data_IF_383740200053
#
_entry.id   IF_383740200053
#
_cell.length_a   1.000
_cell.length_b   1.000
_cell.length_c   1.000
_cell.angle_alpha   90.00
_cell.angle_beta   90.00
_cell.angle_gamma   90.00
#
_symmetry.space_group_name_H-M   'P 1'
#
loop_
_entity.id
_entity.type
_entity.pdbx_description
1 polymer ?
#
# COMPACT_ATOMS: atom_id res chain seq x y z
N UNK A 1 -9.20 24.05 2.71
CA UNK A 1 -8.48 22.62 3.17
C UNK A 1 -8.64 22.35 4.46
N UNK A 2 -9.55 21.70 5.21
CA UNK A 2 -9.40 21.84 6.62
C UNK A 2 -8.35 22.07 7.33
N UNK A 3 -8.12 22.82 8.77
CA UNK A 3 -6.94 23.61 9.45
C UNK A 3 -6.15 21.54 9.53
N UNK A 4 -7.01 20.83 10.45
CA UNK A 4 -6.18 19.48 10.48
C UNK A 4 -5.49 19.05 9.76
N UNK A 5 -5.73 18.89 8.28
CA UNK A 5 -4.77 18.46 7.04
C UNK A 5 -3.40 19.29 7.00
N UNK A 6 -3.67 20.61 7.01
CA UNK A 6 -2.47 21.70 7.23
C UNK A 6 -1.56 21.55 8.57
N UNK A 7 -2.19 21.07 9.19
CA UNK A 7 -1.27 21.04 10.70
C UNK A 7 -0.76 19.73 10.52
N UNK A 8 -1.25 18.58 10.01
CA UNK A 8 -0.82 16.39 9.51
C UNK A 8 0.43 17.17 8.86
N UNK A 9 0.19 17.83 7.98
CA UNK A 9 1.30 18.16 7.26
C UNK A 9 2.65 18.52 7.20
N UNK A 10 2.55 20.09 8.44
CA UNK A 10 3.75 20.47 9.09
C UNK A 10 3.81 19.92 9.95
N UNK A 11 3.65 18.97 10.87
CA UNK A 11 4.10 18.01 11.69
C UNK A 11 4.87 16.82 11.26
N UNK A 12 4.48 16.41 9.92
CA UNK A 12 5.02 15.35 9.08
C UNK A 12 6.22 15.91 8.69
N UNK A 13 6.24 16.90 7.99
CA UNK A 13 7.01 17.81 7.45
C UNK A 13 8.47 17.79 8.81
N UNK A 14 8.21 18.68 9.41
CA UNK A 14 8.58 18.82 10.68
C UNK A 14 9.50 17.45 11.27
N UNK A 15 8.67 16.34 11.76
CA UNK A 15 9.44 15.44 11.66
C UNK A 15 10.55 14.84 10.84
N UNK A 16 10.20 15.14 9.51
CA UNK A 16 10.60 14.00 8.73
C UNK A 16 12.66 14.81 8.07
N UNK A 17 12.11 16.15 8.74
CA UNK A 17 13.05 16.93 8.52
C UNK A 17 14.44 16.84 9.65
N UNK A 18 13.67 16.48 11.02
CA UNK A 18 14.31 16.43 12.03
C UNK A 18 15.15 14.68 12.17
N UNK A 19 14.46 14.14 11.47
CA UNK A 19 14.67 12.55 11.42
C UNK A 19 15.76 12.76 10.83
N UNK A 20 15.33 13.16 9.08
CA UNK A 20 16.18 12.68 7.73
C UNK A 20 17.12 13.75 7.32
N UNK A 21 16.93 14.87 7.68
CA UNK A 21 17.42 15.76 7.57
C UNK A 21 16.51 16.25 5.93
N UNK A 22 17.48 17.42 5.38
CA UNK A 22 16.60 18.19 3.98
C UNK A 22 17.35 17.34 3.31
N UNK A 23 17.27 16.11 2.79
CA UNK A 23 18.05 15.39 1.93
C UNK A 23 16.84 15.34 0.63
N UNK A 24 17.32 16.11 -0.88
CA UNK A 24 16.71 16.18 -2.22
C UNK A 24 16.97 15.10 -3.40
N UNK A 25 18.12 14.38 -2.71
CA UNK A 25 18.96 13.52 -3.76
C UNK A 25 17.91 12.58 -4.41
N UNK A 26 17.50 12.56 -5.79
CA UNK A 26 16.74 11.07 -5.81
C UNK A 26 17.64 10.29 -6.00
N UNK A 27 17.46 9.49 -5.71
CA UNK A 27 18.06 8.14 -5.53
C UNK A 27 17.56 7.61 -6.92
N UNK A 28 19.08 7.15 -7.84
CA UNK A 28 19.51 6.40 -8.71
C UNK A 28 18.34 5.07 -8.51
N UNK A 29 18.24 4.42 -9.50
CA UNK A 29 17.06 2.87 -9.61
C UNK A 29 18.40 1.71 -9.32
N UNK A 30 19.36 2.24 -8.71
CA UNK A 30 20.48 1.09 -8.63
C UNK A 30 20.53 1.12 -6.67
N UNK A 31 20.62 2.69 -6.75
CA UNK A 31 21.50 2.54 -4.95
C UNK A 31 19.77 2.74 -4.13
N UNK A 32 18.43 2.45 -4.78
CA UNK A 32 17.39 2.11 -3.79
C UNK A 32 17.34 1.13 -2.94
N UNK A 33 18.40 0.22 -2.46
CA UNK A 33 18.58 -0.75 -1.77
C UNK A 33 19.32 -0.39 -0.55
N UNK A 34 20.58 0.73 -0.64
CA UNK A 34 20.88 1.32 0.43
C UNK A 34 20.39 2.22 1.00
N UNK A 35 19.72 3.32 0.12
CA UNK A 35 18.65 4.21 0.90
C UNK A 35 17.73 3.44 1.59
N UNK A 36 16.77 2.13 1.67
CA UNK A 36 16.25 1.42 2.33
C UNK A 36 16.57 0.73 3.59
N UNK A 37 18.15 0.55 2.92
CA UNK A 37 18.74 0.13 4.42
C UNK A 37 19.23 1.23 5.43
N UNK A 38 19.10 2.56 5.09
CA UNK A 38 19.71 3.71 5.99
C UNK A 38 18.59 4.12 6.31
N UNK A 39 17.58 3.72 5.62
CA UNK A 39 16.06 4.17 5.72
C UNK A 39 15.88 3.46 7.40
N UNK A 40 15.41 2.14 7.24
CA UNK A 40 15.04 1.39 8.13
C UNK A 40 16.50 1.53 9.63
N UNK A 41 17.30 1.96 9.29
CA UNK A 41 18.23 2.14 10.57
C UNK A 41 17.98 3.61 11.22
N UNK A 42 17.31 4.45 10.73
CA UNK A 42 17.47 6.07 11.06
C UNK A 42 16.30 5.35 11.63
N UNK A 43 14.80 4.78 11.20
CA UNK A 43 13.71 4.85 11.83
C UNK A 43 13.57 3.54 12.68
N UNK A 44 14.64 2.65 13.07
CA UNK A 44 14.84 1.91 14.03
C UNK A 44 14.32 2.03 15.30
N UNK A 45 14.58 3.78 16.24
CA UNK A 45 14.37 4.37 17.25
C UNK A 45 13.31 4.84 17.22
N UNK A 46 12.99 5.27 16.08
CA UNK A 46 11.20 6.49 15.59
C UNK A 46 10.41 5.86 14.97
N UNK A 47 9.23 4.87 15.66
CA UNK A 47 8.35 4.06 15.66
C UNK A 47 7.42 5.52 14.98
N UNK A 48 7.29 6.36 15.29
CA UNK A 48 6.35 7.52 14.60
C UNK A 48 6.62 8.04 13.69
N UNK A 49 7.68 7.95 13.28
CA UNK A 49 8.40 8.89 11.98
C UNK A 49 8.09 7.65 10.39
N UNK A 50 8.29 6.28 11.33
CA UNK A 50 8.09 5.33 10.19
C UNK A 50 7.27 5.03 9.98
N UNK A 51 5.87 5.41 10.53
CA UNK A 51 4.02 4.94 10.46
C UNK A 51 4.00 6.46 9.43
N UNK A 52 4.28 7.75 9.79
CA UNK A 52 3.80 8.58 8.87
C UNK A 52 4.37 8.93 7.79
N UNK A 53 5.91 8.38 7.08
CA UNK A 53 6.37 8.19 6.39
C UNK A 53 5.33 7.79 5.16
N UNK A 54 4.65 6.29 6.21
CA UNK A 54 3.54 5.39 5.12
C UNK A 54 2.46 5.83 5.00
N UNK A 55 1.83 6.88 5.97
CA UNK A 55 0.48 7.12 5.73
C UNK A 55 0.59 8.17 5.18
N UNK A 56 1.78 9.00 4.98
CA UNK A 56 1.92 9.88 4.11
C UNK A 56 2.04 10.02 2.80
N UNK A 57 2.61 8.79 2.69
CA UNK A 57 3.07 8.02 0.87
C UNK A 57 1.74 7.41 0.51
N UNK A 58 1.00 6.55 0.82
CA UNK A 58 0.45 5.65 0.68
C UNK A 58 -1.45 6.31 0.40
N UNK A 59 -2.01 7.65 1.18
CA UNK A 59 -3.33 7.82 1.85
C UNK A 59 -3.32 8.83 1.88
N UNK A 60 -2.28 10.02 2.90
CA UNK A 60 -2.81 11.21 2.86
C UNK A 60 -2.42 12.39 1.81
N UNK A 61 -1.32 11.90 0.81
CA UNK A 61 -0.62 12.82 -0.07
C UNK A 61 -1.20 12.31 -1.42
N UNK A 62 -2.00 11.03 -1.44
CA UNK A 62 -2.87 10.84 -2.63
C UNK A 62 -4.55 10.99 -2.15
N UNK A 63 -4.93 11.59 -1.44
CA UNK A 63 -6.01 12.19 -1.11
C UNK A 63 -5.70 13.51 -1.19
N UNK A 64 -4.90 14.32 -1.02
CA UNK A 64 -4.31 15.78 -1.06
C UNK A 64 -4.45 15.78 -2.91
N UNK A 65 -3.49 15.03 -3.40
CA UNK A 65 -3.61 14.91 -5.25
C UNK A 65 -5.20 14.77 -5.59
N UNK A 66 -6.07 13.92 -4.93
CA UNK A 66 -7.28 13.47 -5.69
C UNK A 66 -8.29 15.11 -4.95
N UNK A 67 -8.15 15.42 -4.47
CA UNK A 67 -8.77 17.09 -3.94
C UNK A 67 -8.26 18.25 -5.04
N UNK A 68 -6.86 18.12 -5.00
CA UNK A 68 -6.50 19.21 -5.74
C UNK A 68 -6.77 19.02 -7.20
N UNK A 69 -6.86 17.82 -7.85
CA UNK A 69 -7.87 17.54 -9.16
C UNK A 69 -9.13 17.56 -9.28
N UNK A 70 -9.48 17.13 -8.33
CA UNK A 70 -11.17 18.11 -8.18
C UNK A 70 -12.06 19.44 -8.51
N UNK A 71 -10.79 19.76 -7.06
CA UNK A 71 -11.13 21.10 -7.09
C UNK A 71 -10.07 22.19 -8.21
N UNK A 72 -9.47 21.48 -9.04
CA UNK A 72 -8.31 22.28 -10.07
C UNK A 72 -7.89 23.17 -9.39
N UNK A 73 -7.37 22.65 -8.26
CA UNK A 73 -6.45 24.01 -7.50
C UNK A 73 -4.95 23.57 -8.17
N UNK A 74 -4.21 24.18 -9.06
CA UNK A 74 -2.79 24.09 -9.43
C UNK A 74 -1.55 24.30 -8.15
N UNK A 75 -1.58 25.17 -7.12
CA UNK A 75 -1.13 25.20 -5.95
C UNK A 75 -1.31 23.56 -4.88
N UNK A 76 -2.22 23.01 -5.03
CA UNK A 76 -2.19 22.26 -4.13
C UNK A 76 -1.76 20.99 -4.99
N UNK A 77 -2.11 20.90 -6.18
CA UNK A 77 -1.76 19.68 -7.40
C UNK A 77 0.25 19.84 -7.29
N UNK A 78 0.75 21.20 -6.98
CA UNK A 78 2.04 21.36 -7.73
C UNK A 78 2.75 20.61 -5.61
N UNK A 79 2.27 21.33 -5.01
CA UNK A 79 2.36 20.99 -3.76
C UNK A 79 2.43 19.58 -3.17
N UNK A 80 1.45 18.53 -3.71
CA UNK A 80 1.00 16.92 -3.54
C UNK A 80 2.38 16.38 -4.35
N UNK A 81 2.63 17.16 -5.65
CA UNK A 81 3.76 15.85 -6.14
C UNK A 81 5.31 16.34 -6.06
N UNK A 82 5.36 17.92 -5.40
CA UNK A 82 6.70 17.65 -4.99
C UNK A 82 6.98 16.89 -3.51
N UNK A 83 5.48 17.13 -2.34
CA UNK A 83 5.72 16.25 -1.30
C UNK A 83 6.18 15.18 -1.65
N UNK A 84 5.06 14.39 -2.69
CA UNK A 84 5.24 12.76 -2.86
C UNK A 84 6.93 12.04 -3.34
N UNK A 85 7.47 13.28 -4.34
CA UNK A 85 8.74 13.17 -4.51
C UNK A 85 9.89 13.16 -3.23
N UNK A 86 9.41 14.08 -2.67
CA UNK A 86 10.12 14.25 -1.03
C UNK A 86 10.22 13.01 -0.44
N UNK A 87 9.12 12.38 0.27
CA UNK A 87 8.44 11.02 0.55
C UNK A 87 9.66 9.95 -0.81
N UNK A 88 9.39 9.89 -1.81
CA UNK A 88 10.11 8.91 -2.55
C UNK A 88 11.66 8.94 -2.19
N UNK A 89 12.16 10.14 -1.98
CA UNK A 89 13.86 10.36 -1.97
C UNK A 89 13.86 9.88 -0.54
N UNK A 90 13.16 9.65 0.58
CA UNK A 90 12.98 9.40 2.02
C UNK A 90 13.55 7.40 2.11
N UNK A 91 12.48 6.97 1.11
CA UNK A 91 11.92 5.20 1.20
C UNK A 91 12.65 5.20 0.12
N UNK A 92 12.96 5.31 -1.40
CA UNK A 92 12.84 4.65 -2.25
C UNK A 92 12.57 3.51 -2.58
N UNK A 93 10.90 4.00 -2.17
CA UNK A 93 9.48 3.06 -2.73
C UNK A 93 9.09 3.23 -3.91
N UNK A 94 9.16 2.77 -4.73
CA UNK A 94 8.76 2.69 -6.18
C UNK A 94 7.64 2.53 -6.11
N UNK A 95 6.60 1.52 -5.21
CA UNK A 95 5.50 1.08 -5.45
C UNK A 95 4.17 2.49 -4.30
N UNK A 96 5.30 3.74 -3.77
CA UNK A 96 4.48 4.93 -3.30
C UNK A 96 4.22 4.97 -4.54
N UNK A 97 5.46 6.04 -5.55
CA UNK A 97 5.11 6.75 -7.26
C UNK A 97 4.11 6.22 -7.93
N UNK A 98 4.01 4.35 -7.65
CA UNK A 98 3.08 3.79 -8.67
C UNK A 98 1.43 4.22 -8.39
N UNK A 99 1.75 3.78 -7.12
CA UNK A 99 0.34 4.08 -6.28
C UNK A 99 -0.49 5.33 -7.16
N UNK A 100 0.81 6.44 -6.44
CA UNK A 100 0.43 7.39 -6.80
C UNK A 100 -0.33 7.88 -8.31
N UNK A 101 0.77 7.38 -9.24
CA UNK A 101 0.46 7.51 -10.30
C UNK A 101 -0.81 7.09 -11.03
N UNK A 102 -1.28 5.90 -10.21
CA UNK A 102 -2.04 5.02 -10.91
C UNK A 102 -3.42 5.68 -10.45
N UNK A 103 -3.85 6.91 -8.89
CA UNK A 103 -4.47 7.34 -8.03
C UNK A 103 -4.72 8.60 -8.96
N UNK A 104 -4.06 9.15 -10.18
CA UNK A 104 -4.66 9.94 -11.09
C UNK A 104 -4.78 9.45 -12.17
N UNK A 105 -4.55 8.45 -12.71
CA UNK A 105 -5.29 7.29 -13.76
C UNK A 105 -6.70 7.24 -13.30
N UNK A 106 -6.50 6.74 -12.84
CA UNK A 106 -7.82 6.38 -12.03
C UNK A 106 -9.15 7.67 -11.44
N UNK A 107 -8.64 8.17 -11.50
CA UNK A 107 -9.10 10.09 -11.22
C UNK A 107 -9.56 9.76 -12.34
N UNK A 108 -8.92 10.32 -13.78
CA UNK A 108 -9.44 10.74 -15.16
C UNK A 108 -10.22 9.85 -15.58
N UNK A 109 -9.98 8.38 -15.42
CA UNK A 109 -10.94 7.26 -15.85
C UNK A 109 -12.37 7.10 -14.98
N UNK A 110 -12.37 7.57 -13.78
CA UNK A 110 -13.74 7.81 -13.28
C UNK A 110 -14.50 9.02 -13.23
N UNK A 111 -13.97 10.30 -13.94
CA UNK A 111 -14.12 11.34 -14.62
C UNK A 111 -15.33 11.13 -15.79
N UNK A 112 -14.89 10.15 -16.34
CA UNK A 112 -14.92 10.47 -17.65
C UNK A 112 -15.99 9.30 -17.84
N UNK A 113 -15.82 8.19 -16.74
CA UNK A 113 -16.88 7.21 -16.91
C UNK A 113 -17.53 6.85 -15.64
N UNK A 114 -18.73 7.23 -14.85
CA UNK A 114 -19.26 7.06 -14.03
C UNK A 114 -19.38 5.58 -13.88
N UNK A 115 -19.73 4.14 -14.31
CA UNK A 115 -19.57 3.02 -14.54
C UNK A 115 -18.31 2.49 -15.54
N UNK A 116 -17.72 1.82 -15.05
CA UNK A 116 -17.02 0.94 -15.90
C UNK A 116 -17.93 -0.17 -16.08
N UNK A 117 -18.35 -0.93 -17.03
CA UNK A 117 -18.79 -2.13 -17.42
C UNK A 117 -18.26 -3.45 -16.74
N UNK A 118 -17.90 -4.48 -15.90
CA UNK A 118 -17.22 -4.90 -15.32
C UNK A 118 -16.48 -5.96 -16.23
N UNK A 119 -17.38 -6.36 -17.52
CA UNK A 119 -16.95 -7.00 -18.56
C UNK A 119 -15.70 -6.21 -19.52
N UNK A 120 -15.61 -4.82 -19.47
CA UNK A 120 -14.99 -3.61 -19.97
C UNK A 120 -13.86 -3.91 -19.56
N UNK A 121 -13.37 -3.93 -18.37
CA UNK A 121 -12.59 -3.58 -17.57
C UNK A 121 -11.78 -4.99 -17.76
N UNK A 122 -12.51 -5.79 -17.57
CA UNK A 122 -11.96 -7.38 -17.65
C UNK A 122 -11.25 -7.46 -19.23
N UNK A 123 -11.94 -7.06 -20.50
CA UNK A 123 -11.59 -7.05 -21.69
C UNK A 123 -9.94 -5.90 -21.87
N UNK A 124 -10.34 -5.11 -21.06
CA UNK A 124 -9.21 -4.01 -20.87
C UNK A 124 -7.86 -4.86 -20.69
N UNK A 125 -8.07 -5.35 -19.18
CA UNK A 125 -7.13 -6.10 -18.31
C UNK A 125 -6.48 -7.25 -18.94
N UNK A 126 -7.13 -7.98 -19.68
CA UNK A 126 -6.76 -9.37 -20.41
C UNK A 126 -6.06 -8.79 -21.76
N UNK A 127 -6.63 -7.79 -22.79
CA UNK A 127 -6.04 -7.14 -23.92
C UNK A 127 -4.75 -6.49 -23.39
N UNK A 128 -4.60 -6.01 -22.27
CA UNK A 128 -3.20 -5.44 -21.74
C UNK A 128 -2.38 -6.10 -21.53
N UNK A 129 -2.67 -7.21 -20.64
CA UNK A 129 -1.71 -8.26 -20.21
C UNK A 129 -1.20 -9.29 -21.69
N UNK A 130 -1.92 -9.53 -22.80
CA UNK A 130 -1.83 -10.00 -24.01
C UNK A 130 -0.92 -9.02 -24.86
N UNK A 131 -1.08 -7.74 -24.52
CA UNK A 131 -0.14 -6.66 -25.69
C UNK A 131 1.37 -6.42 -24.96
N UNK A 132 1.11 -6.89 -23.78
CA UNK A 132 2.63 -7.05 -22.76
C UNK A 132 3.45 -8.12 -23.29
N UNK A 133 2.83 -9.61 -23.86
CA UNK A 133 3.16 -10.75 -23.70
C UNK A 133 3.79 -10.78 -25.80
N UNK A 134 3.05 -10.08 -25.97
CA UNK A 134 3.11 -9.64 -27.54
C UNK A 134 4.17 -8.79 -27.69
N UNK A 135 4.79 -7.71 -26.75
CA UNK A 135 5.67 -6.85 -27.20
C UNK A 135 6.98 -7.79 -26.72
N UNK A 136 7.00 -8.24 -25.74
CA UNK A 136 7.87 -9.67 -25.32
C UNK A 136 8.76 -10.36 -26.25
N UNK A 137 7.54 -11.07 -26.59
CA UNK A 137 7.79 -12.20 -27.79
C UNK A 137 8.37 -11.35 -29.08
N UNK A 138 7.96 -10.07 -29.78
CA UNK A 138 8.33 -9.30 -30.70
C UNK A 138 9.71 -8.69 -30.34
N UNK A 139 10.28 -8.61 -29.09
CA UNK A 139 11.49 -7.75 -28.51
C UNK A 139 12.37 -8.64 -28.42
N UNK A 140 12.62 -9.98 -27.99
CA UNK A 140 12.86 -10.79 -27.81
C UNK A 140 13.82 -10.46 -26.47
N UNK A 141 13.16 -9.64 -25.50
CA UNK A 141 13.30 -9.18 -23.46
C UNK A 141 12.40 -9.41 -22.77
N UNK A 142 12.23 -10.34 -21.88
CA UNK A 142 11.48 -10.84 -21.05
C UNK A 142 11.12 -9.76 -19.90
N UNK A 143 11.75 -8.37 -20.45
CA UNK A 143 11.35 -7.29 -19.24
C UNK A 143 9.84 -7.41 -18.87
N UNK A 144 8.57 -7.26 -19.66
CA UNK A 144 7.62 -6.80 -19.44
C UNK A 144 6.94 -7.97 -18.52
N UNK A 145 7.14 -8.92 -19.08
CA UNK A 145 6.82 -10.37 -18.31
C UNK A 145 7.21 -10.58 -16.70
N UNK A 146 8.70 -10.50 -16.78
CA UNK A 146 9.17 -10.17 -15.66
C UNK A 146 8.48 -9.09 -14.47
N UNK A 147 8.09 -7.75 -15.12
CA UNK A 147 8.03 -6.68 -14.42
C UNK A 147 6.42 -7.09 -14.21
N UNK A 148 5.53 -7.50 -14.84
CA UNK A 148 4.29 -7.35 -14.78
C UNK A 148 3.73 -9.25 -14.21
N UNK A 149 3.53 -10.01 -15.18
CA UNK A 149 3.90 -11.11 -15.18
C UNK A 149 3.74 -11.84 -14.09
N UNK A 150 5.27 -11.79 -14.03
CA UNK A 150 6.10 -12.64 -12.67
C UNK A 150 5.59 -11.67 -11.39
N UNK A 151 5.61 -10.63 -11.45
CA UNK A 151 5.82 -9.67 -10.16
C UNK A 151 4.57 -9.54 -9.24
N UNK A 152 3.37 -9.72 -10.27
CA UNK A 152 2.11 -9.35 -9.79
C UNK A 152 0.94 -10.69 -9.67
N UNK A 153 1.50 -12.15 -10.67
CA UNK A 153 1.11 -12.79 -10.47
C UNK A 153 1.94 -14.08 -9.98
N UNK A 154 2.90 -14.61 -10.68
CA UNK A 154 4.20 -15.29 -10.18
C UNK A 154 4.66 -15.40 -8.76
N UNK A 155 4.98 -14.14 -8.24
CA UNK A 155 5.75 -14.17 -7.09
C UNK A 155 5.01 -14.14 -5.86
N UNK A 156 3.92 -13.34 -5.97
CA UNK A 156 2.74 -13.47 -5.20
C UNK A 156 2.46 -14.98 -4.72
N UNK A 157 1.79 -15.49 -5.55
CA UNK A 157 1.66 -16.98 -5.91
C UNK A 157 2.42 -17.83 -4.93
N UNK A 158 3.66 -18.07 -5.38
CA UNK A 158 5.00 -18.50 -5.13
C UNK A 158 5.13 -18.67 -3.74
N UNK A 159 4.97 -17.00 -2.95
CA UNK A 159 5.33 -16.31 -1.63
C UNK A 159 4.27 -17.39 -0.90
N UNK A 160 2.87 -17.59 -1.46
CA UNK A 160 1.83 -17.91 -0.79
C UNK A 160 1.81 -19.44 -0.74
N UNK A 161 2.79 -20.03 -1.57
CA UNK A 161 2.90 -21.65 -1.35
C UNK A 161 3.89 -21.72 -0.67
N UNK A 162 4.88 -21.09 -0.77
CA UNK A 162 6.26 -20.89 0.30
C UNK A 162 5.87 -21.08 1.83
N UNK A 163 5.07 -20.21 2.55
CA UNK A 163 4.74 -20.04 3.51
C UNK A 163 3.40 -20.78 3.93
N UNK A 164 2.54 -21.48 3.19
CA UNK A 164 1.64 -22.24 3.41
C UNK A 164 2.15 -23.66 3.63
N UNK A 165 3.33 -24.07 3.33
CA UNK A 165 4.39 -25.52 2.81
C UNK A 165 4.70 -25.12 4.26
N UNK A 166 5.82 -24.30 4.92
CA UNK A 166 6.68 -24.19 6.21
C UNK A 166 5.43 -24.36 6.70
N UNK A 167 4.55 -23.60 7.35
CA UNK A 167 3.53 -23.84 8.29
C UNK A 167 2.51 -24.98 8.31
N UNK A 168 2.55 -25.34 7.46
CA UNK A 168 1.64 -26.47 7.38
C UNK A 168 2.02 -27.90 8.63
N UNK A 169 3.15 -28.38 8.68
CA UNK A 169 3.62 -29.10 9.81
C UNK A 169 4.61 -28.51 11.12
N UNK A 170 4.33 -26.86 11.07
CA UNK A 170 5.33 -26.42 12.02
C UNK A 170 4.15 -25.51 12.66
N UNK A 171 4.67 -25.38 14.09
CA UNK A 171 4.04 -24.25 14.65
C UNK A 171 3.86 -23.22 14.70
N UNK A 172 2.55 -22.29 14.54
CA UNK A 172 1.65 -21.40 14.40
C UNK A 172 2.19 -20.40 15.10
N UNK A 173 2.51 -18.92 14.26
CA UNK A 173 3.14 -17.63 15.06
C UNK A 173 2.06 -16.92 16.09
N UNK A 174 0.97 -17.41 16.37
CA UNK A 174 -0.50 -16.35 16.75
C UNK A 174 0.17 -14.85 16.24
N UNK A 175 0.41 -14.46 15.68
CA UNK A 175 0.77 -13.18 15.37
C UNK A 175 2.19 -12.51 16.54
N UNK A 176 2.56 -13.19 17.54
CA UNK A 176 3.43 -12.93 18.68
C UNK A 176 4.18 -12.63 17.95
N UNK A 177 4.94 -12.65 16.96
CA UNK A 177 5.97 -11.56 16.35
C UNK A 177 5.43 -9.87 16.51
N UNK A 178 3.76 -9.93 16.77
CA UNK A 178 3.46 -8.40 16.54
C UNK A 178 2.52 -8.06 17.44
N UNK A 179 1.13 -7.99 17.14
CA UNK A 179 0.15 -7.77 17.91
C UNK A 179 0.25 -8.03 18.98
N UNK A 180 0.00 -9.64 18.90
CA UNK A 180 0.28 -10.59 20.69
C UNK A 180 1.44 -11.07 20.97
N UNK A 181 2.10 -9.93 20.75
CA UNK A 181 3.84 -10.21 21.65
C UNK A 181 3.48 -10.53 22.96
N UNK A 182 2.51 -10.08 23.45
CA UNK A 182 2.55 -10.04 24.97
C UNK A 182 1.62 -11.00 25.20
N UNK A 183 0.84 -11.53 24.71
CA UNK A 183 0.01 -12.94 25.06
C UNK A 183 0.37 -13.92 24.51
N UNK A 184 1.31 -14.29 23.53
CA UNK A 184 1.29 -15.39 22.87
C UNK A 184 2.95 -15.59 22.76
N UNK A 185 3.76 -16.58 23.40
CA UNK A 185 5.05 -17.22 23.02
C UNK A 185 5.39 -17.12 21.25
N UNK A 186 6.51 -16.52 21.46
CA UNK A 186 7.06 -16.26 19.35
C UNK A 186 7.37 -17.21 18.62
N UNK A 187 7.43 -18.43 18.61
CA UNK A 187 8.08 -19.70 18.51
C UNK A 187 9.16 -19.90 17.40
N UNK A 188 9.64 -18.42 16.69
CA UNK A 188 10.95 -18.60 15.90
C UNK A 188 12.14 -17.33 16.15
N UNK A 189 13.06 -17.27 15.82
CA UNK A 189 13.92 -16.22 15.91
C UNK A 189 13.81 -15.34 14.83
N UNK A 190 12.95 -15.01 13.83
CA UNK A 190 12.65 -14.30 13.08
C UNK A 190 10.84 -14.15 12.53
N UNK A 191 10.98 -12.89 11.98
CA UNK A 191 8.99 -12.90 12.02
C UNK A 191 9.10 -13.76 10.34
N UNK A 192 8.03 -14.31 10.44
CA UNK A 192 7.56 -14.78 9.35
C UNK A 192 7.95 -14.51 7.84
N UNK A 193 7.82 -13.36 7.40
CA UNK A 193 8.34 -13.08 6.43
C UNK A 193 10.01 -13.15 6.09
N UNK A 194 10.54 -13.32 6.89
CA UNK A 194 12.23 -13.12 7.40
C UNK A 194 12.63 -14.68 7.05
N UNK A 195 11.56 -15.49 7.61
CA UNK A 195 12.17 -17.19 7.67
C UNK A 195 11.71 -17.45 6.32
N UNK A 196 11.40 -17.10 5.58
CA UNK A 196 11.07 -17.67 4.06
C UNK A 196 11.87 -16.84 3.36
N UNK A 197 12.01 -15.93 3.49
CA UNK A 197 13.33 -15.07 2.66
C UNK A 197 14.99 -16.15 2.87
N UNK A 198 14.79 -16.77 4.56
CA UNK A 198 16.26 -16.94 4.38
C UNK A 198 16.18 -18.96 4.24
N UNK A 199 15.05 -19.28 4.02
CA UNK A 199 14.72 -20.64 4.09
C UNK A 199 15.22 -21.11 2.14
N UNK A 200 14.20 -20.05 1.53
CA UNK A 200 14.08 -20.29 0.11
C UNK A 200 14.80 -19.64 -1.09
N UNK A 201 15.59 -17.92 -0.27
CA UNK A 201 16.33 -17.61 -0.93
C UNK A 201 17.74 -17.36 -0.50
N UNK A 202 18.12 -17.72 0.88
CA UNK A 202 19.51 -17.62 1.19
C UNK A 202 19.64 -16.75 2.17
N UNK A 203 18.71 -15.34 2.32
CA UNK A 203 18.89 -14.36 2.46
C UNK A 203 18.13 -13.87 3.84
N UNK A 204 18.31 -13.92 5.32
CA UNK A 204 17.29 -13.41 6.56
C UNK A 204 16.87 -11.79 6.36
N UNK A 205 17.65 -10.92 5.41
CA UNK A 205 17.26 -9.73 5.18
C UNK A 205 15.98 -9.29 4.09
N UNK A 206 15.92 -10.66 3.61
CA UNK A 206 14.96 -10.86 2.42
C UNK A 206 13.29 -11.09 3.23
N UNK A 207 12.70 -9.82 2.82
CA UNK A 207 11.29 -9.61 3.51
C UNK A 207 9.93 -10.38 2.63
N UNK A 208 10.07 -11.84 2.39
CA UNK A 208 9.21 -12.93 1.90
C UNK A 208 7.49 -12.32 1.90
N UNK A 209 7.14 -11.25 2.02
CA UNK A 209 5.81 -10.79 2.10
C UNK A 209 4.48 -11.74 1.47
N UNK A 210 3.61 -12.03 2.44
CA UNK A 210 2.26 -12.82 1.95
C UNK A 210 0.96 -11.84 1.67
N UNK A 211 0.30 -12.45 1.63
CA UNK A 211 -1.55 -11.88 1.50
C UNK A 211 -2.10 -12.66 2.76
N UNK A 212 -3.22 -11.09 3.31
CA UNK A 212 -3.51 -11.60 4.06
C UNK A 212 -4.04 -12.63 4.88
N UNK A 213 -4.28 -13.98 3.47
CA UNK A 213 -5.01 -14.86 3.74
C UNK A 213 -4.33 -16.11 4.46
N UNK A 214 -2.75 -15.90 4.00
CA UNK A 214 -1.81 -16.86 4.28
C UNK A 214 -1.38 -16.25 5.27
N UNK A 215 -1.20 -15.41 5.46
CA UNK A 215 -0.99 -14.40 7.09
C UNK A 215 -1.61 -14.78 7.89
N UNK A 216 -3.24 -14.95 7.88
CA UNK A 216 -3.92 -15.50 8.69
C UNK A 216 -3.76 -17.17 8.62
N UNK A 217 -3.16 -18.19 8.02
CA UNK A 217 -2.91 -18.96 8.04
C UNK A 217 -1.54 -19.72 8.80
N UNK A 218 -0.79 -18.33 8.40
CA UNK A 218 0.49 -18.56 9.55
C UNK A 218 0.00 -18.67 10.87
N UNK A 219 -0.46 -17.82 10.96
CA UNK A 219 -0.81 -17.24 12.69
C UNK A 219 -1.71 -18.69 13.53
N UNK A 220 -2.98 -18.74 12.59
CA UNK A 220 -4.30 -19.54 13.37
C UNK A 220 -4.25 -21.16 12.55
N UNK A 221 -3.62 -21.38 11.56
CA UNK A 221 -3.96 -22.40 10.27
C UNK A 221 -5.14 -21.75 9.74
N UNK A 222 -6.51 -22.72 9.36
CA UNK A 222 -7.31 -22.63 8.45
C UNK A 222 -8.32 -21.56 9.80
N UNK A 223 -8.23 -21.55 11.16
CA UNK A 223 -8.77 -20.49 11.81
C UNK A 223 -8.48 -19.25 11.68
N UNK A 224 -7.34 -19.04 11.32
CA UNK A 224 -6.64 -17.17 11.08
C UNK A 224 -7.30 -17.15 9.52
N UNK A 225 -7.59 -17.85 8.90
CA UNK A 225 -7.90 -17.48 7.38
C UNK A 225 -9.62 -17.11 7.60
N UNK A 226 -10.18 -17.76 8.31
CA UNK A 226 -11.58 -17.02 8.78
C UNK A 226 -12.03 -15.86 9.12
N UNK A 227 -10.82 -15.66 10.64
CA UNK A 227 -10.65 -14.96 11.36
C UNK A 227 -10.45 -13.36 10.92
N UNK A 228 -9.25 -13.60 9.69
CA UNK A 228 -8.99 -12.26 8.71
C UNK A 228 -10.16 -12.43 7.81
N UNK A 229 -10.88 -13.18 7.10
CA UNK A 229 -11.88 -12.85 6.23
C UNK A 229 -13.06 -12.10 6.46
N UNK A 230 -13.06 -12.53 7.76
CA UNK A 230 -14.42 -11.61 8.85
C UNK A 230 -13.47 -10.15 9.00
N UNK A 231 -12.50 -10.16 9.73
CA UNK A 231 -12.22 -9.19 9.69
C UNK A 231 -12.14 -8.18 8.23
N UNK A 232 -11.96 -8.44 7.02
CA UNK A 232 -12.11 -7.73 5.71
C UNK A 232 -13.58 -7.58 5.46
N UNK A 233 -13.73 -8.23 6.03
CA UNK A 233 -15.68 -8.15 5.70
C UNK A 233 -16.59 -6.84 6.86
N UNK A 234 -15.69 -6.58 7.56
CA UNK A 234 -16.40 -5.70 8.80
C UNK A 234 -15.42 -4.81 8.07
N UNK A 235 -14.66 -4.45 7.98
CA UNK A 235 -13.62 -3.07 7.55
C UNK A 235 -14.47 -2.48 5.69
N UNK A 236 -14.73 -3.34 5.05
CA UNK A 236 -15.50 -3.06 4.03
C UNK A 236 -16.82 -2.73 4.18
N UNK A 237 -17.70 -3.38 5.18
CA UNK A 237 -18.53 -2.73 5.73
C UNK A 237 -18.98 -1.08 6.52
N UNK A 238 -17.79 -1.03 6.93
CA UNK A 238 -17.75 0.19 7.88
C UNK A 238 -17.10 1.19 6.58
N UNK A 239 -16.64 0.94 5.58
CA UNK A 239 -15.92 1.78 4.06
C UNK A 239 -17.49 1.87 3.77
N UNK A 240 -18.31 1.19 3.38
CA UNK A 240 -19.33 1.20 2.54
C UNK A 240 -20.48 2.07 3.75
N UNK A 241 -20.45 1.97 4.54
CA UNK A 241 -21.48 2.52 5.28
C UNK A 241 -20.95 4.22 5.57
N UNK A 242 -19.60 4.39 5.42
CA UNK A 242 -19.20 5.60 5.21
C UNK A 242 -19.46 6.24 4.66
N UNK A 243 -19.16 5.87 2.97
CA UNK A 243 -19.39 5.93 1.77
C UNK A 243 -20.81 6.26 1.20
N UNK A 244 -21.97 5.49 1.30
CA UNK A 244 -23.65 5.44 1.08
C UNK A 244 -24.20 6.96 2.17
N UNK A 245 -22.90 7.06 3.09
CA UNK A 245 -23.75 8.63 3.17
C UNK A 245 -23.04 9.82 2.83
N UNK A 246 -21.88 9.81 2.61
CA UNK A 246 -21.10 10.95 1.71
C UNK A 246 -20.88 11.28 0.47
N UNK A 247 -21.46 12.44 -0.27
CA UNK A 247 -21.78 12.44 -1.86
C UNK A 247 -20.13 12.33 -2.62
N UNK A 248 -19.03 11.81 -2.16
CA UNK A 248 -17.53 12.21 -2.92
C UNK A 248 -17.53 10.99 -3.59
N UNK A 249 -17.84 10.59 -4.76
CA UNK A 249 -18.34 9.19 -5.00
C UNK A 249 -16.72 8.96 -5.79
N UNK A 250 -15.85 9.14 -6.31
CA UNK A 250 -14.72 9.01 -7.43
C UNK A 250 -13.68 8.95 -6.11
N UNK A 251 -13.08 9.92 -5.71
CA UNK A 251 -11.61 10.23 -4.58
C UNK A 251 -11.54 8.87 -3.96
N UNK A 252 -12.74 8.65 -2.68
CA UNK A 252 -12.57 7.37 -1.79
C UNK A 252 -12.63 5.70 -2.74
N UNK A 253 -13.12 6.14 -3.73
CA UNK A 253 -13.08 4.30 -4.31
C UNK A 253 -11.54 4.83 -4.70
N UNK A 254 -10.76 5.43 -5.37
CA UNK A 254 -9.68 5.30 -6.12
C UNK A 254 -8.60 5.11 -4.70
N UNK A 255 -8.71 5.36 -3.59
CA UNK A 255 -7.91 5.22 -2.74
C UNK A 255 -8.46 3.57 -2.15
N UNK A 256 -9.34 3.23 -1.78
CA UNK A 256 -10.01 1.68 -1.49
C UNK A 256 -9.41 1.06 -2.44
N UNK A 257 -9.65 1.49 -3.65
CA UNK A 257 -9.51 -0.03 -4.65
C UNK A 257 -7.81 -0.10 -4.96
N UNK A 258 -6.57 1.06 -4.43
CA UNK A 258 -5.29 0.71 -4.61
C UNK A 258 -4.51 0.12 -3.15
N UNK A 259 -5.90 0.48 -2.13
CA UNK A 259 -4.81 -0.43 -0.90
C UNK A 259 -5.68 -1.92 -1.10
N UNK A 260 -7.32 -2.08 -1.48
CA UNK A 260 -7.05 -3.57 -1.53
C UNK A 260 -6.27 -4.24 -2.78
N UNK A 261 -6.40 -3.58 -3.58
CA UNK A 261 -5.02 -4.03 -4.68
C UNK A 261 -3.38 -4.67 -4.05
N UNK A 262 -3.27 -3.66 -3.38
CA UNK A 262 -1.84 -4.42 -2.21
C UNK A 262 -2.27 -5.09 -1.20
N UNK A 263 -3.12 -5.19 -0.74
CA UNK A 263 -3.95 -6.35 0.79
C UNK A 263 -4.07 -7.72 -0.20
N UNK A 264 -4.54 -7.97 -1.20
CA UNK A 264 -4.81 -9.19 -1.67
C UNK A 264 -3.86 -9.83 -2.69
N UNK A 265 -2.50 -8.68 -2.70
CA UNK A 265 -1.71 -9.46 -3.58
C UNK A 265 -0.27 -9.43 -2.47
N UNK A 266 -0.16 -8.64 -2.00
CA UNK A 266 1.47 -8.75 -0.64
C UNK A 266 1.20 -8.06 0.31
N UNK A 267 0.33 -8.20 1.47
CA UNK A 267 0.69 -7.16 2.13
C UNK A 267 -0.53 -7.98 3.84
N UNK A 268 -0.04 -7.69 4.67
CA UNK A 268 -0.66 -8.18 5.87
C UNK A 268 -1.95 -7.02 6.18
N UNK A 269 -2.51 -7.97 7.24
CA UNK A 269 -4.44 -7.04 7.83
C UNK A 269 -3.40 -5.70 8.25
N UNK A 270 -2.77 -6.20 9.54
CA UNK A 270 -2.39 -5.59 10.38
C UNK A 270 -1.39 -4.10 9.44
N UNK A 271 -0.45 -4.88 8.87
CA UNK A 271 0.50 -3.74 7.71
C UNK A 271 -0.61 -2.64 7.26
N UNK A 272 -1.60 -3.26 6.54
CA UNK A 272 -2.31 -2.55 6.14
C UNK A 272 -3.22 -1.21 6.88
N UNK A 273 -4.04 -2.13 8.03
CA UNK A 273 -4.78 -0.68 9.29
C UNK A 273 -3.66 0.14 9.89
N UNK A 274 -2.24 -0.36 9.77
CA UNK A 274 -1.10 0.07 10.86
C UNK A 274 -0.31 1.07 9.93
N UNK A 275 0.51 0.38 8.82
CA UNK A 275 1.41 0.82 8.35
C UNK A 275 0.81 1.29 7.05
N UNK A 276 -0.04 1.23 6.32
CA UNK A 276 -0.28 1.90 5.15
C UNK A 276 -1.57 2.78 5.38
N UNK A 277 -1.84 3.11 6.24
CA UNK A 277 -2.61 4.44 7.02
C UNK A 277 -4.04 4.20 7.24
N UNK A 278 -4.44 2.81 6.51
CA UNK A 278 -6.23 2.57 6.30
C UNK A 278 -7.20 3.01 7.24
N UNK A 279 -6.24 2.55 9.18
CA UNK A 279 -7.09 3.57 10.06
C UNK A 279 -7.04 4.90 10.09
N UNK A 280 -6.00 5.41 9.09
CA UNK A 280 -6.07 7.38 8.61
C UNK A 280 -6.88 7.53 8.09
N UNK A 281 -7.24 6.98 6.55
CA UNK A 281 -8.08 6.95 5.46
C UNK A 281 -9.52 6.86 6.18
N UNK A 282 -9.81 6.30 7.02
CA UNK A 282 -11.14 6.26 7.88
C UNK A 282 -11.60 7.50 8.92
N UNK A 283 -10.31 7.83 9.71
CA UNK A 283 -10.25 8.90 9.96
C UNK A 283 -10.28 10.34 8.88
N UNK A 284 -10.11 10.24 8.35
CA UNK A 284 -9.76 11.14 6.85
C UNK A 284 -11.47 11.21 6.75
N UNK A 285 -12.42 10.78 6.10
CA UNK A 285 -13.05 10.21 5.52
C UNK A 285 -14.09 11.23 6.61
N UNK A 286 -14.21 10.52 7.89
CA UNK A 286 -14.89 11.00 8.90
C UNK A 286 -14.89 12.63 9.27
N UNK A 287 -14.06 13.04 9.26
CA UNK A 287 -13.32 14.56 9.88
C UNK A 287 -13.87 15.77 8.82
N UNK A 288 -13.39 14.97 7.41
CA UNK A 288 -13.43 15.75 6.24
C UNK A 288 -14.99 16.69 5.83
N UNK A 289 -15.17 17.94 4.93
CA UNK A 289 -16.61 18.23 5.19
C UNK A 289 -16.48 18.52 3.62
N UNK A 290 -17.77 17.20 3.49
CA UNK A 290 -18.04 16.69 2.21
C UNK A 290 -19.05 17.45 1.37
N UNK A 291 -19.35 18.61 1.90
CA UNK A 291 -20.41 19.31 1.76
C UNK A 291 -19.57 20.53 0.22
N UNK A 292 -18.28 20.82 0.53
CA UNK A 292 -17.96 21.83 -0.29
C UNK A 292 -17.43 21.09 -1.41
N UNK A 293 -17.55 19.73 -1.51
CA UNK A 293 -17.21 19.26 -2.67
C UNK A 293 -18.47 19.27 -3.93
N UNK A 294 -19.42 19.34 -3.47
CA UNK A 294 -20.78 19.12 -3.76
C UNK A 294 -20.93 20.04 -4.70
N UNK A 295 -20.39 21.73 -4.53
CA UNK A 295 -20.52 22.95 -5.12
C UNK A 295 -19.66 22.98 -6.26
N UNK A 296 -18.99 22.10 -6.19
CA UNK A 296 -17.80 22.64 -7.26
C UNK A 296 -17.83 21.57 -8.64
N UNK A 297 -18.76 20.29 -8.24
CA UNK A 297 -19.20 18.93 -9.40
C UNK A 297 -20.36 19.83 -10.03
#
# INVERSE_FOLDING_TARGET
MPIIFIGVYIISFALFISTFGLRFSIPSLSDVYDVRAQYKEITEGNILTRYLVGWMGYVVNIFLLLYALQTKNLKLLIFSVVFQLYIFTLMALKSHLAAYILAALLFFVFKKYRTLSSFKFLAFTVIFILSLSFVDFITGNDLLEMLITRRIMVVPSQLTYYHFDFFEHRSKTYWAFSVFKDIFSYPYKLPPPNIIGEKHFGNEKMTAVVNLFIEGYTAFGYCGVVMVTLLLKELLKAIDYMFIKRSGRNMIIVIILLGLCNIINSTSIFTMLLTHGWFILILLITIFPWKVLKESS
#
